data_IF_903266243122
#
_entry.id   IF_903266243122
#
_cell.length_a   1.000
_cell.length_b   1.000
_cell.length_c   1.000
_cell.angle_alpha   90.00
_cell.angle_beta   90.00
_cell.angle_gamma   90.00
#
_symmetry.space_group_name_H-M   'P 1'
#
loop_
_entity.id
_entity.type
_entity.pdbx_description
1 polymer ?
2 non-polymer ?
3 non-polymer ?
4 water ?
#
# COMPACT_ATOMS: atom_id res chain seq x y z
N UNK A 20 3.66 30.72 1.80
CA UNK A 20 4.07 31.66 2.84
C UNK A 20 3.73 31.12 4.22
N UNK A 21 2.64 30.38 4.31
CA UNK A 21 2.13 29.92 5.60
C UNK A 21 2.86 28.68 6.08
N UNK A 22 3.13 27.73 5.18
CA UNK A 22 3.70 26.45 5.59
C UNK A 22 5.22 26.54 5.76
N UNK A 23 5.88 27.45 5.03
CA UNK A 23 7.32 27.60 5.14
C UNK A 23 7.75 28.15 6.49
N UNK A 24 6.81 28.62 7.31
CA UNK A 24 7.14 29.06 8.67
C UNK A 24 7.45 27.88 9.58
N UNK A 25 7.01 26.68 9.22
CA UNK A 25 7.18 25.51 10.09
C UNK A 25 8.63 25.05 10.01
N UNK A 26 9.30 24.83 11.15
CA UNK A 26 10.71 24.40 11.10
C UNK A 26 10.93 23.10 10.33
N UNK A 27 10.01 22.14 10.46
CA UNK A 27 10.19 20.87 9.76
C UNK A 27 10.04 21.04 8.25
N UNK A 28 9.17 21.94 7.80
CA UNK A 28 9.03 22.19 6.38
C UNK A 28 10.29 22.84 5.82
N UNK A 29 10.94 23.69 6.61
CA UNK A 29 12.23 24.26 6.19
C UNK A 29 13.28 23.18 6.01
N UNK A 30 13.28 22.17 6.89
CA UNK A 30 14.21 21.06 6.74
C UNK A 30 13.91 20.25 5.48
N UNK A 31 12.62 20.07 5.17
CA UNK A 31 12.26 19.35 3.94
C UNK A 31 12.50 20.20 2.70
N UNK A 32 12.42 21.52 2.83
CA UNK A 32 12.57 22.41 1.68
C UNK A 32 14.01 22.48 1.16
N UNK A 33 14.96 21.86 1.87
CA UNK A 33 16.33 21.76 1.37
C UNK A 33 16.47 20.75 0.25
N UNK A 34 15.46 19.92 0.01
CA UNK A 34 15.53 18.83 -0.96
C UNK A 34 14.57 19.10 -2.11
N UNK A 35 15.06 18.90 -3.34
CA UNK A 35 14.23 19.03 -4.54
C UNK A 35 13.51 17.70 -4.83
N UNK A 36 12.77 17.24 -3.81
CA UNK A 36 12.04 15.98 -3.87
C UNK A 36 10.56 16.20 -3.59
N UNK A 37 10.01 17.29 -4.11
CA UNK A 37 8.62 17.66 -3.89
C UNK A 37 7.76 17.30 -5.10
N UNK A 38 6.54 16.87 -4.83
CA UNK A 38 5.54 16.57 -5.85
C UNK A 38 4.22 17.20 -5.43
N UNK A 39 3.22 17.05 -6.29
CA UNK A 39 1.83 17.36 -5.96
C UNK A 39 1.02 16.10 -6.19
N UNK A 40 -0.12 16.03 -5.51
CA UNK A 40 -0.96 14.84 -5.56
C UNK A 40 -2.41 15.24 -5.74
N UNK A 41 -3.20 14.31 -6.27
CA UNK A 41 -4.61 14.54 -6.54
C UNK A 41 -5.40 13.27 -6.28
N UNK A 42 -6.67 13.44 -5.94
CA UNK A 42 -7.53 12.30 -5.61
C UNK A 42 -8.08 11.68 -6.89
N UNK A 43 -7.72 10.42 -7.14
CA UNK A 43 -8.28 9.62 -8.21
C UNK A 43 -9.19 8.58 -7.57
N UNK A 44 -10.50 8.81 -7.68
CA UNK A 44 -11.50 8.01 -6.97
C UNK A 44 -11.19 8.00 -5.47
N UNK A 45 -10.37 7.04 -5.03
CA UNK A 45 -10.03 6.92 -3.62
C UNK A 45 -8.55 6.58 -3.45
N UNK A 46 -7.70 7.15 -4.30
CA UNK A 46 -6.25 7.04 -4.16
C UNK A 46 -5.64 8.43 -4.29
N UNK A 47 -4.37 8.53 -3.91
CA UNK A 47 -3.63 9.79 -3.93
C UNK A 47 -2.47 9.64 -4.93
N UNK A 48 -2.74 9.94 -6.19
CA UNK A 48 -1.74 9.77 -7.25
C UNK A 48 -0.83 11.01 -7.25
N UNK A 49 0.49 10.83 -7.22
CA UNK A 49 1.40 11.97 -7.29
C UNK A 49 1.68 12.42 -8.71
N UNK A 50 1.98 13.71 -8.85
CA UNK A 50 2.16 14.32 -10.17
C UNK A 50 3.40 15.20 -10.17
N UNK A 51 4.02 15.29 -11.35
CA UNK A 51 5.15 16.19 -11.56
C UNK A 51 4.67 17.63 -11.42
N UNK A 52 5.25 18.43 -10.53
CA UNK A 52 4.75 19.80 -10.35
C UNK A 52 5.04 20.72 -11.52
N UNK A 53 5.96 20.37 -12.41
CA UNK A 53 6.39 21.27 -13.47
C UNK A 53 5.60 21.09 -14.77
N UNK A 54 5.21 19.86 -15.11
CA UNK A 54 4.50 19.60 -16.35
C UNK A 54 3.15 18.91 -16.14
N UNK A 55 2.80 18.54 -14.91
CA UNK A 55 1.53 17.91 -14.64
C UNK A 55 1.44 16.44 -14.98
N UNK A 56 2.52 15.84 -15.49
CA UNK A 56 2.51 14.42 -15.79
C UNK A 56 2.52 13.61 -14.49
N UNK A 57 2.24 12.32 -14.62
CA UNK A 57 2.27 11.43 -13.47
C UNK A 57 3.72 11.24 -13.02
N UNK A 58 3.96 11.37 -11.72
CA UNK A 58 5.30 11.38 -11.16
C UNK A 58 5.66 10.00 -10.61
N UNK A 59 6.85 9.53 -10.97
CA UNK A 59 7.39 8.30 -10.41
C UNK A 59 8.15 8.59 -9.12
N UNK A 60 8.26 7.56 -8.28
CA UNK A 60 9.01 7.67 -7.03
C UNK A 60 10.48 7.33 -7.18
N UNK A 61 10.93 7.04 -8.40
CA UNK A 61 12.33 6.72 -8.65
C UNK A 61 12.99 7.63 -9.68
N UNK A 62 12.24 8.55 -10.29
CA UNK A 62 12.78 9.49 -11.26
C UNK A 62 12.98 10.84 -10.57
N UNK A 63 14.21 11.22 -10.21
CA UNK A 63 14.39 12.48 -9.47
C UNK A 63 13.97 13.72 -10.26
N UNK A 64 14.21 13.73 -11.57
CA UNK A 64 13.82 14.88 -12.38
C UNK A 64 12.32 14.96 -12.62
N UNK A 65 11.54 14.03 -12.07
CA UNK A 65 10.09 14.15 -12.09
C UNK A 65 9.55 14.95 -10.91
N UNK A 66 10.42 15.36 -9.98
CA UNK A 66 10.04 16.11 -8.81
C UNK A 66 10.44 17.58 -9.01
N UNK A 67 10.38 18.36 -7.94
CA UNK A 67 10.81 19.74 -7.96
C UNK A 67 11.13 20.19 -6.56
N UNK A 68 11.48 21.47 -6.42
CA UNK A 68 11.66 22.03 -5.10
C UNK A 68 10.31 22.50 -4.57
N UNK A 69 10.31 23.07 -3.36
CA UNK A 69 9.03 23.41 -2.72
C UNK A 69 8.36 24.57 -3.45
N UNK A 70 9.14 25.50 -4.02
CA UNK A 70 8.53 26.60 -4.77
C UNK A 70 7.88 26.10 -6.05
N UNK A 71 8.44 25.08 -6.67
CA UNK A 71 7.82 24.50 -7.87
C UNK A 71 6.60 23.67 -7.49
N UNK A 72 6.63 23.00 -6.34
CA UNK A 72 5.46 22.26 -5.90
C UNK A 72 4.31 23.19 -5.56
N UNK A 73 4.61 24.34 -4.96
CA UNK A 73 3.55 25.28 -4.61
C UNK A 73 3.00 25.98 -5.85
N UNK A 74 3.83 26.18 -6.87
CA UNK A 74 3.34 26.78 -8.11
C UNK A 74 2.50 25.78 -8.90
N UNK A 75 2.97 24.54 -9.00
CA UNK A 75 2.21 23.52 -9.70
C UNK A 75 0.93 23.14 -8.98
N UNK A 76 0.91 23.26 -7.65
CA UNK A 76 -0.31 23.02 -6.89
C UNK A 76 -1.43 23.94 -7.35
N UNK A 77 -1.11 25.20 -7.63
CA UNK A 77 -2.11 26.14 -8.11
C UNK A 77 -2.35 25.96 -9.60
N UNK A 78 -1.31 25.60 -10.37
CA UNK A 78 -1.45 25.50 -11.81
C UNK A 78 -2.43 24.40 -12.21
N UNK A 79 -2.28 23.22 -11.63
CA UNK A 79 -3.09 22.06 -11.99
C UNK A 79 -4.20 21.77 -10.98
N UNK A 80 -4.38 22.63 -9.98
CA UNK A 80 -5.44 22.44 -9.01
C UNK A 80 -5.34 21.16 -8.21
N UNK A 81 -4.12 20.77 -7.82
CA UNK A 81 -3.93 19.54 -7.08
C UNK A 81 -4.48 19.69 -5.66
N UNK A 82 -4.55 18.56 -4.95
CA UNK A 82 -5.12 18.55 -3.61
C UNK A 82 -4.12 19.02 -2.55
N UNK A 83 -2.83 18.84 -2.79
CA UNK A 83 -1.84 19.24 -1.80
C UNK A 83 -0.44 18.91 -2.27
N UNK A 84 0.51 19.21 -1.39
CA UNK A 84 1.92 18.97 -1.65
C UNK A 84 2.33 17.56 -1.23
N UNK A 85 3.42 17.08 -1.82
CA UNK A 85 3.96 15.78 -1.46
C UNK A 85 5.47 15.84 -1.42
N UNK A 86 6.06 14.87 -0.74
CA UNK A 86 7.51 14.79 -0.60
C UNK A 86 7.94 13.35 -0.82
N UNK A 87 8.76 13.13 -1.85
CA UNK A 87 9.28 11.80 -2.14
C UNK A 87 10.44 11.51 -1.20
N UNK A 88 10.40 10.36 -0.56
CA UNK A 88 11.47 9.92 0.32
C UNK A 88 12.48 9.09 -0.43
N UNK A 89 13.76 9.39 -0.22
CA UNK A 89 14.87 8.69 -0.86
C UNK A 89 15.79 8.14 0.22
N UNK A 90 16.60 7.15 -0.16
CA UNK A 90 17.55 6.57 0.78
C UNK A 90 18.56 7.60 1.28
N UNK A 91 18.88 8.61 0.46
CA UNK A 91 19.96 9.52 0.80
C UNK A 91 19.53 10.58 1.81
N UNK A 92 18.29 11.07 1.71
CA UNK A 92 17.81 12.00 2.72
C UNK A 92 17.67 11.28 4.06
N UNK A 93 17.84 12.00 5.17
CA UNK A 93 17.83 11.37 6.49
C UNK A 93 16.44 11.15 7.08
N UNK A 94 15.37 11.27 6.30
CA UNK A 94 14.01 11.28 6.84
C UNK A 94 13.40 9.90 6.84
N UNK A 95 12.63 9.62 7.90
CA UNK A 95 11.77 8.44 7.98
C UNK A 95 10.33 8.92 8.06
N UNK A 96 9.45 8.27 7.30
CA UNK A 96 8.04 8.64 7.23
C UNK A 96 7.23 7.58 7.96
N UNK A 97 6.45 8.01 8.95
CA UNK A 97 5.60 7.14 9.75
C UNK A 97 4.15 7.51 9.49
N UNK A 98 3.38 6.56 8.99
CA UNK A 98 1.99 6.78 8.61
C UNK A 98 1.07 6.05 9.59
N UNK A 99 0.19 6.80 10.23
CA UNK A 99 -0.77 6.26 11.20
C UNK A 99 -2.17 6.56 10.68
N UNK A 100 -2.93 5.51 10.37
CA UNK A 100 -4.24 5.65 9.75
C UNK A 100 -5.35 5.34 10.77
N UNK A 101 -6.42 6.12 10.70
CA UNK A 101 -7.64 5.88 11.48
C UNK A 101 -7.33 5.85 12.98
N UNK A 102 -6.56 6.83 13.43
CA UNK A 102 -6.22 6.96 14.84
C UNK A 102 -6.79 8.22 15.46
N UNK A 103 -7.41 9.11 14.68
CA UNK A 103 -8.07 10.30 15.20
C UNK A 103 -9.57 10.18 15.01
N UNK A 104 -10.32 10.56 16.05
CA UNK A 104 -11.78 10.54 15.96
C UNK A 104 -12.29 11.79 15.24
N UNK A 105 -13.56 12.12 15.45
CA UNK A 105 -14.14 13.30 14.81
C UNK A 105 -13.47 14.59 15.30
N UNK A 106 -13.09 14.63 16.57
CA UNK A 106 -12.48 15.82 17.17
C UNK A 106 -10.97 15.85 17.00
N UNK A 107 -10.41 14.99 16.13
CA UNK A 107 -8.99 15.00 15.80
C UNK A 107 -8.12 14.77 17.05
N UNK A 108 -8.58 13.88 17.92
CA UNK A 108 -7.79 13.44 19.06
C UNK A 108 -7.50 11.95 18.96
N UNK A 109 -6.40 11.52 19.56
CA UNK A 109 -5.96 10.13 19.44
C UNK A 109 -6.92 9.22 20.19
N UNK A 110 -7.43 8.20 19.50
CA UNK A 110 -8.33 7.23 20.09
C UNK A 110 -7.74 5.83 20.17
N UNK A 111 -6.54 5.62 19.64
CA UNK A 111 -5.89 4.31 19.62
C UNK A 111 -4.72 4.31 20.59
N UNK A 112 -4.66 3.28 21.44
CA UNK A 112 -3.64 3.23 22.47
C UNK A 112 -2.25 3.00 21.87
N UNK A 113 -2.17 2.20 20.81
CA UNK A 113 -0.87 1.98 20.17
C UNK A 113 -0.35 3.26 19.55
N UNK A 114 -1.24 4.09 19.00
CA UNK A 114 -0.82 5.37 18.42
C UNK A 114 -0.47 6.38 19.50
N UNK A 115 -1.19 6.35 20.64
CA UNK A 115 -0.85 7.22 21.76
C UNK A 115 0.52 6.87 22.33
N UNK A 116 0.78 5.58 22.51
CA UNK A 116 2.06 5.15 23.06
C UNK A 116 3.21 5.47 22.11
N UNK A 117 2.97 5.34 20.80
CA UNK A 117 4.01 5.65 19.82
C UNK A 117 4.38 7.13 19.86
N UNK A 118 3.38 8.00 19.99
CA UNK A 118 3.66 9.43 20.03
C UNK A 118 4.44 9.82 21.28
N UNK A 119 4.31 9.05 22.36
CA UNK A 119 5.07 9.34 23.57
C UNK A 119 6.54 8.92 23.46
N UNK A 120 6.83 7.93 22.63
CA UNK A 120 8.20 7.46 22.45
C UNK A 120 8.88 8.05 21.22
N UNK A 121 8.12 8.61 20.28
CA UNK A 121 8.68 9.24 19.10
C UNK A 121 8.13 10.66 18.99
N UNK A 122 8.76 11.59 19.71
CA UNK A 122 8.30 12.99 19.73
C UNK A 122 9.04 13.76 18.64
N UNK A 123 8.52 13.69 17.43
CA UNK A 123 9.06 14.44 16.30
C UNK A 123 7.95 15.19 15.59
N UNK A 124 8.23 15.71 14.40
CA UNK A 124 7.24 16.46 13.65
C UNK A 124 6.01 15.59 13.36
N UNK A 125 4.87 16.01 13.86
CA UNK A 125 3.61 15.28 13.69
C UNK A 125 2.59 16.22 13.04
N UNK A 126 1.91 15.70 12.02
CA UNK A 126 0.89 16.48 11.33
C UNK A 126 -0.32 15.60 11.05
N UNK A 127 -1.45 16.25 10.79
CA UNK A 127 -2.70 15.55 10.51
C UNK A 127 -2.78 15.29 9.02
N UNK A 128 -2.94 14.01 8.64
CA UNK A 128 -3.01 13.57 7.26
C UNK A 128 -4.22 14.19 6.55
N UNK A 129 -4.28 14.18 5.21
CA UNK A 129 -5.36 14.88 4.51
C UNK A 129 -6.78 14.51 4.95
N UNK A 130 -7.05 13.22 5.21
CA UNK A 130 -8.42 12.84 5.54
C UNK A 130 -8.86 13.30 6.93
N UNK A 131 -7.94 13.79 7.75
CA UNK A 131 -8.27 14.28 9.06
C UNK A 131 -8.36 13.24 10.16
N UNK A 132 -8.30 11.96 9.83
CA UNK A 132 -8.40 10.90 10.82
C UNK A 132 -7.08 10.19 11.07
N UNK A 133 -5.97 10.74 10.55
CA UNK A 133 -4.68 10.08 10.66
C UNK A 133 -3.58 11.06 10.96
N UNK A 134 -2.40 10.52 11.20
CA UNK A 134 -1.23 11.30 11.58
C UNK A 134 -0.03 10.90 10.72
N UNK A 135 0.83 11.88 10.48
CA UNK A 135 2.14 11.65 9.87
C UNK A 135 3.20 12.08 10.88
N UNK A 136 4.21 11.22 11.07
CA UNK A 136 5.38 11.57 11.88
C UNK A 136 6.60 11.46 10.98
N UNK A 137 7.38 12.54 10.92
CA UNK A 137 8.63 12.59 10.17
C UNK A 137 9.78 12.69 11.16
N UNK A 138 10.65 11.67 11.16
CA UNK A 138 11.78 11.61 12.07
C UNK A 138 13.05 11.45 11.25
N UNK A 139 14.18 11.75 11.90
CA UNK A 139 15.50 11.51 11.33
C UNK A 139 16.10 10.31 12.07
N UNK A 140 16.29 9.21 11.34
CA UNK A 140 16.84 8.02 11.95
C UNK A 140 16.87 6.88 10.96
N UNK A 141 17.07 5.68 11.48
CA UNK A 141 17.10 4.46 10.69
C UNK A 141 16.03 3.51 11.17
N UNK A 142 15.28 2.94 10.23
CA UNK A 142 14.27 1.95 10.57
C UNK A 142 14.93 0.64 10.99
N UNK A 143 14.32 -0.10 11.91
CA UNK A 143 14.76 -1.47 12.16
C UNK A 143 14.58 -2.33 10.91
N UNK A 144 15.51 -3.24 10.69
CA UNK A 144 15.50 -4.07 9.49
C UNK A 144 14.62 -5.31 9.60
N UNK A 145 13.94 -5.50 10.74
CA UNK A 145 13.17 -6.72 10.98
C UNK A 145 11.67 -6.45 11.12
N UNK A 146 11.19 -5.30 10.67
CA UNK A 146 9.78 -4.94 10.82
C UNK A 146 9.14 -4.82 9.44
N UNK A 147 7.83 -5.07 9.39
CA UNK A 147 7.09 -4.95 8.15
C UNK A 147 6.80 -3.48 7.86
N UNK A 148 6.66 -3.17 6.57
CA UNK A 148 6.34 -1.80 6.18
C UNK A 148 4.97 -1.39 6.69
N UNK A 149 3.97 -2.26 6.53
CA UNK A 149 2.60 -1.98 6.94
C UNK A 149 2.15 -2.99 7.99
N UNK A 150 1.46 -2.49 9.02
CA UNK A 150 0.93 -3.33 10.08
C UNK A 150 -0.49 -2.88 10.39
N UNK A 151 -1.45 -3.78 10.21
CA UNK A 151 -2.85 -3.50 10.46
C UNK A 151 -3.25 -3.98 11.85
N UNK A 152 -4.27 -3.34 12.41
CA UNK A 152 -4.74 -3.65 13.76
C UNK A 152 -6.23 -3.92 13.72
N UNK A 153 -6.73 -4.56 14.79
CA UNK A 153 -8.09 -5.07 14.79
C UNK A 153 -9.12 -3.95 14.67
N UNK A 154 -8.88 -2.82 15.35
CA UNK A 154 -9.87 -1.74 15.35
C UNK A 154 -10.01 -1.08 13.99
N UNK A 155 -9.09 -1.32 13.07
CA UNK A 155 -9.10 -0.70 11.76
C UNK A 155 -7.93 0.22 11.49
N UNK A 156 -7.15 0.56 12.50
CA UNK A 156 -6.00 1.44 12.33
C UNK A 156 -4.84 0.68 11.68
N UNK A 157 -3.85 1.44 11.20
CA UNK A 157 -2.70 0.86 10.52
C UNK A 157 -1.47 1.71 10.80
N UNK A 158 -0.30 1.10 10.59
CA UNK A 158 0.99 1.75 10.81
C UNK A 158 1.89 1.45 9.62
N UNK A 159 2.22 2.46 8.83
CA UNK A 159 3.13 2.33 7.70
C UNK A 159 4.42 3.08 8.00
N UNK A 160 5.55 2.41 7.76
CA UNK A 160 6.87 3.00 7.98
C UNK A 160 7.68 2.89 6.70
N UNK A 161 8.22 4.02 6.25
CA UNK A 161 9.02 4.07 5.03
C UNK A 161 10.12 5.10 5.18
N UNK A 162 11.33 4.72 4.77
CA UNK A 162 12.45 5.66 4.67
C UNK A 162 12.83 5.98 3.24
N UNK A 163 12.32 5.23 2.27
CA UNK A 163 12.56 5.49 0.85
C UNK A 163 11.53 4.72 0.05
N UNK A 164 11.52 4.97 -1.26
CA UNK A 164 10.71 4.21 -2.18
C UNK A 164 9.34 4.79 -2.48
N UNK A 165 8.81 5.66 -1.62
CA UNK A 165 7.49 6.24 -1.83
C UNK A 165 7.47 7.67 -1.32
N UNK A 166 6.39 8.38 -1.62
CA UNK A 166 6.20 9.75 -1.21
C UNK A 166 5.18 9.83 -0.09
N UNK A 167 5.13 11.00 0.54
CA UNK A 167 4.16 11.29 1.59
C UNK A 167 3.50 12.64 1.32
N UNK A 168 2.20 12.70 1.54
CA UNK A 168 1.50 13.97 1.42
C UNK A 168 1.92 14.89 2.56
N UNK A 169 1.93 16.19 2.28
CA UNK A 169 2.32 17.21 3.24
C UNK A 169 1.16 18.18 3.40
N UNK A 170 0.63 18.27 4.62
CA UNK A 170 -0.47 19.17 4.91
C UNK A 170 -0.08 20.38 5.73
N UNK A 171 0.96 20.29 6.55
CA UNK A 171 1.36 21.37 7.42
C UNK A 171 0.52 21.55 8.66
N UNK A 172 -0.55 20.79 8.83
CA UNK A 172 -1.39 20.88 10.01
C UNK A 172 -0.68 20.30 11.23
N UNK A 173 0.11 21.14 11.92
CA UNK A 173 0.94 20.64 13.02
C UNK A 173 0.06 20.14 14.15
N UNK A 174 0.38 18.95 14.65
CA UNK A 174 -0.39 18.30 15.70
C UNK A 174 0.37 18.40 17.02
N UNK A 175 -0.30 18.91 18.05
CA UNK A 175 0.27 19.04 19.40
C UNK A 175 1.52 19.91 19.39
N UNK A 176 1.59 20.87 18.48
CA UNK A 176 2.74 21.76 18.42
C UNK A 176 4.05 21.07 18.11
N UNK A 177 4.00 19.90 17.49
CA UNK A 177 5.21 19.15 17.12
C UNK A 177 5.56 19.55 15.69
N UNK A 178 6.34 20.63 15.56
CA UNK A 178 6.63 21.23 14.26
C UNK A 178 8.11 21.15 13.89
N UNK A 179 8.85 20.19 14.45
CA UNK A 179 10.28 20.12 14.26
C UNK A 179 10.72 18.67 14.11
N UNK A 180 11.45 18.38 13.04
CA UNK A 180 11.99 17.04 12.84
C UNK A 180 13.14 16.83 13.82
N UNK A 181 13.02 15.79 14.65
CA UNK A 181 14.05 15.44 15.62
C UNK A 181 14.81 14.21 15.15
N UNK A 182 16.03 14.06 15.65
CA UNK A 182 16.86 12.89 15.37
C UNK A 182 16.71 11.94 16.55
N UNK A 183 15.88 10.90 16.38
CA UNK A 183 15.56 9.96 17.44
C UNK A 183 15.97 8.56 17.04
N UNK A 184 16.25 7.73 18.04
CA UNK A 184 16.43 6.30 17.81
C UNK A 184 15.08 5.66 17.55
N UNK A 185 15.00 4.85 16.50
CA UNK A 185 13.74 4.26 16.05
C UNK A 185 13.68 2.76 16.27
N UNK A 186 14.57 2.23 17.12
CA UNK A 186 14.48 0.81 17.48
C UNK A 186 13.19 0.51 18.24
N UNK A 187 12.56 1.53 18.83
CA UNK A 187 11.32 1.33 19.56
C UNK A 187 10.17 0.94 18.64
N UNK A 188 10.31 1.14 17.33
CA UNK A 188 9.27 0.77 16.39
C UNK A 188 9.05 -0.74 16.32
N UNK A 189 10.01 -1.54 16.81
CA UNK A 189 9.81 -2.97 16.88
C UNK A 189 8.72 -3.38 17.86
N UNK A 190 8.32 -2.47 18.76
CA UNK A 190 7.23 -2.75 19.69
C UNK A 190 5.86 -2.57 19.05
N UNK A 191 5.78 -1.89 17.91
CA UNK A 191 4.50 -1.56 17.28
C UNK A 191 4.28 -2.26 15.95
N UNK A 192 5.31 -2.41 15.14
CA UNK A 192 5.18 -3.05 13.84
C UNK A 192 5.37 -4.56 13.96
N UNK A 193 4.69 -5.30 13.09
CA UNK A 193 4.86 -6.74 13.02
C UNK A 193 6.25 -7.06 12.48
N UNK A 194 6.83 -8.15 12.98
CA UNK A 194 8.14 -8.56 12.51
C UNK A 194 8.02 -9.41 11.24
N UNK A 195 9.03 -9.30 10.38
CA UNK A 195 9.16 -10.15 9.21
C UNK A 195 10.58 -10.67 9.13
N UNK A 196 10.75 -11.78 8.43
CA UNK A 196 12.08 -12.38 8.28
C UNK A 196 12.99 -11.45 7.50
N UNK A 211 7.77 -18.86 -12.99
CA UNK A 211 7.46 -17.43 -13.04
C UNK A 211 7.05 -16.91 -11.66
N UNK A 212 7.14 -15.60 -11.49
CA UNK A 212 6.78 -14.98 -10.22
C UNK A 212 5.26 -14.97 -10.04
N UNK A 213 4.83 -14.79 -8.79
CA UNK A 213 3.40 -14.71 -8.50
C UNK A 213 2.75 -13.54 -9.22
N UNK A 214 3.28 -12.33 -9.02
CA UNK A 214 2.73 -11.17 -9.70
C UNK A 214 2.90 -11.25 -11.21
N UNK A 215 3.88 -12.00 -11.69
CA UNK A 215 3.99 -12.24 -13.13
C UNK A 215 2.81 -13.06 -13.63
N UNK A 216 2.39 -14.08 -12.87
CA UNK A 216 1.22 -14.86 -13.25
C UNK A 216 -0.04 -14.02 -13.11
N UNK A 217 -0.11 -13.18 -12.09
CA UNK A 217 -1.30 -12.34 -11.88
C UNK A 217 -1.47 -11.37 -13.03
N UNK A 218 -0.40 -10.64 -13.38
CA UNK A 218 -0.47 -9.72 -14.51
C UNK A 218 -0.83 -10.44 -15.80
N UNK A 219 -0.32 -11.66 -15.97
CA UNK A 219 -0.67 -12.45 -17.15
C UNK A 219 -2.16 -12.75 -17.18
N UNK A 220 -2.71 -13.24 -16.07
CA UNK A 220 -4.13 -13.55 -16.02
C UNK A 220 -4.98 -12.29 -16.19
N UNK A 221 -4.52 -11.16 -15.66
CA UNK A 221 -5.26 -9.91 -15.83
C UNK A 221 -5.28 -9.49 -17.29
N UNK A 222 -4.18 -9.67 -18.01
CA UNK A 222 -4.13 -9.31 -19.42
C UNK A 222 -4.96 -10.25 -20.29
N UNK A 223 -5.24 -11.46 -19.81
CA UNK A 223 -6.05 -12.42 -20.54
C UNK A 223 -7.52 -12.39 -20.12
N UNK A 224 -7.91 -11.49 -19.23
CA UNK A 224 -9.26 -11.47 -18.73
C UNK A 224 -9.63 -12.61 -17.82
N UNK A 225 -8.63 -13.24 -17.20
CA UNK A 225 -8.85 -14.38 -16.31
C UNK A 225 -8.82 -13.99 -14.83
N UNK A 226 -8.80 -12.69 -14.53
CA UNK A 226 -8.77 -12.23 -13.15
C UNK A 226 -10.17 -11.83 -12.73
N UNK A 227 -10.74 -12.45 -11.70
CA UNK A 227 -12.13 -12.19 -11.36
C UNK A 227 -12.32 -10.87 -10.64
N UNK A 228 -13.56 -10.42 -10.61
CA UNK A 228 -13.95 -9.23 -9.87
C UNK A 228 -14.61 -9.64 -8.55
N UNK A 229 -14.85 -8.64 -7.71
CA UNK A 229 -15.49 -8.92 -6.43
C UNK A 229 -16.91 -9.46 -6.67
N UNK A 230 -17.39 -10.38 -5.83
CA UNK A 230 -18.72 -10.96 -6.06
C UNK A 230 -19.81 -9.92 -5.82
N UNK A 231 -20.70 -9.79 -6.80
CA UNK A 231 -21.89 -8.98 -6.65
C UNK A 231 -22.90 -9.73 -5.79
N UNK A 232 -23.80 -8.97 -5.16
CA UNK A 232 -24.87 -9.58 -4.38
C UNK A 232 -25.74 -10.44 -5.29
N UNK A 233 -26.07 -11.65 -4.83
CA UNK A 233 -26.80 -12.60 -5.63
C UNK A 233 -25.93 -13.63 -6.33
N UNK A 234 -24.61 -13.47 -6.28
CA UNK A 234 -23.69 -14.43 -6.87
C UNK A 234 -23.31 -15.49 -5.86
N UNK A 235 -23.18 -16.73 -6.33
CA UNK A 235 -22.71 -17.84 -5.51
C UNK A 235 -21.21 -17.72 -5.38
N UNK A 236 -20.74 -17.22 -4.23
CA UNK A 236 -19.32 -16.96 -4.04
C UNK A 236 -18.51 -18.25 -4.17
N UNK A 237 -18.97 -19.34 -3.57
CA UNK A 237 -18.25 -20.60 -3.70
C UNK A 237 -18.24 -21.11 -5.13
N UNK A 238 -19.26 -20.76 -5.92
CA UNK A 238 -19.22 -21.10 -7.34
C UNK A 238 -18.20 -20.24 -8.10
N UNK A 239 -17.97 -19.01 -7.63
CA UNK A 239 -16.92 -18.19 -8.22
C UNK A 239 -15.54 -18.69 -7.81
N UNK A 240 -15.40 -19.16 -6.56
CA UNK A 240 -14.13 -19.71 -6.11
C UNK A 240 -13.68 -20.87 -6.98
N UNK A 241 -14.61 -21.75 -7.34
CA UNK A 241 -14.26 -22.93 -8.12
C UNK A 241 -13.91 -22.56 -9.56
N UNK A 242 -14.64 -21.60 -10.14
CA UNK A 242 -14.33 -21.16 -11.50
C UNK A 242 -12.97 -20.46 -11.55
N UNK A 243 -12.61 -19.72 -10.51
CA UNK A 243 -11.31 -19.08 -10.46
C UNK A 243 -10.19 -20.06 -10.12
N UNK A 244 -10.48 -21.00 -9.21
CA UNK A 244 -9.49 -22.04 -8.91
C UNK A 244 -9.22 -22.93 -10.12
N UNK A 245 -10.24 -23.12 -10.97
CA UNK A 245 -10.02 -23.86 -12.22
C UNK A 245 -9.05 -23.13 -13.12
N UNK A 246 -9.17 -21.81 -13.22
CA UNK A 246 -8.24 -21.03 -14.04
C UNK A 246 -6.86 -21.00 -13.41
N UNK A 247 -6.79 -20.96 -12.08
CA UNK A 247 -5.49 -20.95 -11.40
C UNK A 247 -4.74 -22.26 -11.65
N UNK A 248 -5.46 -23.38 -11.69
CA UNK A 248 -4.82 -24.66 -11.95
C UNK A 248 -4.12 -24.68 -13.30
N UNK A 249 -4.65 -23.96 -14.28
CA UNK A 249 -4.02 -23.91 -15.59
C UNK A 249 -2.83 -22.96 -15.59
N UNK A 250 -3.06 -21.69 -15.22
CA UNK A 250 -2.01 -20.68 -15.33
C UNK A 250 -0.86 -20.95 -14.37
N UNK A 251 -1.16 -21.46 -13.18
CA UNK A 251 -0.10 -21.78 -12.23
C UNK A 251 0.51 -23.15 -12.45
N UNK A 252 0.07 -23.89 -13.47
CA UNK A 252 0.61 -25.22 -13.71
C UNK A 252 0.29 -26.21 -12.63
N UNK A 253 -0.89 -26.09 -12.01
CA UNK A 253 -1.32 -26.97 -10.93
C UNK A 253 -0.35 -26.96 -9.76
N UNK A 254 0.34 -25.84 -9.56
CA UNK A 254 1.17 -25.63 -8.38
C UNK A 254 0.24 -25.14 -7.26
N UNK A 255 -0.15 -26.06 -6.39
CA UNK A 255 -1.20 -25.76 -5.41
C UNK A 255 -0.72 -24.70 -4.42
N UNK A 256 0.56 -24.74 -4.03
CA UNK A 256 1.06 -23.71 -3.13
C UNK A 256 1.13 -22.35 -3.81
N UNK A 257 1.28 -22.32 -5.13
CA UNK A 257 1.25 -21.05 -5.85
C UNK A 257 -0.17 -20.57 -6.07
N UNK A 258 -1.08 -21.50 -6.40
CA UNK A 258 -2.49 -21.13 -6.56
C UNK A 258 -3.05 -20.55 -5.28
N UNK A 259 -2.61 -21.08 -4.12
CA UNK A 259 -3.09 -20.58 -2.84
C UNK A 259 -2.54 -19.18 -2.55
N UNK A 260 -1.27 -18.94 -2.86
CA UNK A 260 -0.70 -17.61 -2.66
C UNK A 260 -1.39 -16.58 -3.53
N UNK A 261 -1.77 -16.97 -4.76
CA UNK A 261 -2.41 -16.02 -5.66
C UNK A 261 -3.86 -15.79 -5.25
N UNK A 262 -4.55 -16.86 -4.82
CA UNK A 262 -5.95 -16.72 -4.42
C UNK A 262 -6.09 -15.76 -3.24
N UNK A 263 -5.12 -15.75 -2.33
CA UNK A 263 -5.21 -14.89 -1.15
C UNK A 263 -5.06 -13.41 -1.50
N UNK A 264 -4.53 -13.10 -2.69
CA UNK A 264 -4.43 -11.73 -3.16
C UNK A 264 -5.57 -11.31 -4.07
N UNK A 265 -6.53 -12.20 -4.31
CA UNK A 265 -7.59 -11.99 -5.27
C UNK A 265 -8.82 -11.41 -4.60
N UNK A 266 -9.71 -10.78 -5.38
CA UNK A 266 -10.97 -10.27 -4.81
C UNK A 266 -11.91 -11.34 -4.29
N UNK A 267 -11.57 -12.62 -4.39
CA UNK A 267 -12.42 -13.69 -3.89
C UNK A 267 -12.00 -14.21 -2.53
N UNK A 268 -10.92 -13.68 -1.95
CA UNK A 268 -10.44 -14.18 -0.67
C UNK A 268 -11.39 -13.79 0.45
N UNK A 269 -11.58 -14.71 1.40
CA UNK A 269 -12.42 -14.49 2.57
C UNK A 269 -11.95 -15.43 3.67
N UNK A 270 -12.60 -15.33 4.83
CA UNK A 270 -12.21 -16.16 5.97
C UNK A 270 -12.57 -17.62 5.78
N UNK A 271 -13.60 -17.91 4.96
CA UNK A 271 -13.99 -19.29 4.73
C UNK A 271 -12.87 -20.09 4.07
N UNK A 272 -11.96 -19.41 3.36
CA UNK A 272 -10.87 -20.07 2.67
C UNK A 272 -10.02 -20.91 3.62
N UNK A 273 -9.90 -20.50 4.88
CA UNK A 273 -9.09 -21.18 5.87
C UNK A 273 -9.91 -21.87 6.95
N UNK A 274 -11.22 -21.98 6.78
CA UNK A 274 -12.02 -22.70 7.75
C UNK A 274 -11.84 -24.20 7.58
N UNK A 275 -11.67 -24.95 8.66
CA UNK A 275 -11.53 -26.40 8.55
C UNK A 275 -12.78 -27.04 7.98
N UNK A 276 -12.58 -28.06 7.13
CA UNK A 276 -13.69 -28.77 6.51
C UNK A 276 -13.24 -30.21 6.25
N UNK A 277 -13.62 -31.11 7.17
CA UNK A 277 -13.41 -32.55 7.02
C UNK A 277 -11.93 -32.89 6.82
N UNK A 278 -11.12 -32.55 7.83
CA UNK A 278 -9.70 -32.86 7.77
C UNK A 278 -8.92 -32.07 6.76
N UNK A 279 -9.44 -30.91 6.34
CA UNK A 279 -8.77 -30.03 5.41
C UNK A 279 -9.40 -28.65 5.57
N UNK A 280 -9.03 -27.73 4.69
CA UNK A 280 -9.68 -26.43 4.63
C UNK A 280 -10.52 -26.33 3.36
N UNK A 281 -11.53 -25.46 3.41
CA UNK A 281 -12.35 -25.24 2.23
C UNK A 281 -11.51 -24.80 1.04
N UNK A 282 -10.45 -24.02 1.29
CA UNK A 282 -9.58 -23.59 0.21
C UNK A 282 -8.72 -24.72 -0.34
N UNK A 283 -8.18 -25.56 0.55
CA UNK A 283 -7.36 -26.69 0.10
C UNK A 283 -8.18 -27.67 -0.72
N UNK A 284 -9.42 -27.94 -0.29
CA UNK A 284 -10.28 -28.85 -1.04
C UNK A 284 -10.66 -28.24 -2.38
N UNK A 285 -10.93 -26.93 -2.41
CA UNK A 285 -11.26 -26.27 -3.67
C UNK A 285 -10.10 -26.33 -4.66
N UNK A 286 -8.88 -26.11 -4.18
CA UNK A 286 -7.72 -26.13 -5.07
C UNK A 286 -7.39 -27.54 -5.56
N UNK A 287 -7.60 -28.55 -4.70
CA UNK A 287 -7.31 -29.92 -5.12
C UNK A 287 -8.33 -30.44 -6.10
N UNK A 288 -9.59 -30.00 -6.00
CA UNK A 288 -10.59 -30.39 -6.98
C UNK A 288 -10.33 -29.73 -8.33
N UNK A 289 -9.81 -28.50 -8.33
CA UNK A 289 -9.47 -27.84 -9.58
C UNK A 289 -8.31 -28.54 -10.28
N UNK A 290 -7.29 -28.93 -9.51
CA UNK A 290 -6.17 -29.65 -10.11
C UNK A 290 -6.61 -30.99 -10.71
N UNK A 291 -7.60 -31.64 -10.09
CA UNK A 291 -8.14 -32.87 -10.66
C UNK A 291 -9.00 -32.58 -11.88
N UNK A 292 -9.85 -31.55 -11.79
CA UNK A 292 -10.76 -31.23 -12.89
C UNK A 292 -9.99 -30.74 -14.12
N UNK A 293 -9.05 -29.82 -13.92
CA UNK A 293 -8.28 -29.29 -15.04
C UNK A 293 -7.30 -30.35 -15.53
N UNK A 294 -7.15 -30.45 -16.85
CA UNK A 294 -6.29 -31.43 -17.48
C UNK A 294 -5.04 -30.85 -18.10
N UNK A 295 -5.15 -29.72 -18.81
CA UNK A 295 -3.99 -29.07 -19.40
C UNK A 295 -3.46 -27.97 -18.47
N UNK A 296 -2.19 -27.64 -18.64
CA UNK A 296 -1.54 -26.62 -17.83
C UNK A 296 -0.86 -25.61 -18.74
N UNK A 297 -0.62 -24.42 -18.19
CA UNK A 297 0.15 -23.41 -18.91
C UNK A 297 1.63 -23.63 -18.69
N UNK A 298 2.38 -23.72 -19.78
CA UNK A 298 3.82 -23.90 -19.71
C UNK A 298 4.50 -22.57 -19.99
N UNK A 299 5.24 -22.00 -19.04
CA UNK A 299 5.92 -20.72 -19.30
C UNK A 299 6.90 -20.79 -20.45
N UNK A 300 7.51 -21.96 -20.71
CA UNK A 300 8.45 -22.08 -21.82
C UNK A 300 7.72 -22.18 -23.15
N UNK A 301 6.57 -22.86 -23.18
CA UNK A 301 5.82 -23.01 -24.42
C UNK A 301 4.88 -21.85 -24.69
N UNK A 302 4.48 -21.10 -23.67
CA UNK A 302 3.55 -19.98 -23.81
C UNK A 302 2.26 -20.41 -24.49
N UNK A 303 1.77 -21.59 -24.12
CA UNK A 303 0.54 -22.13 -24.70
C UNK A 303 -0.68 -21.44 -24.10
N UNK A 304 -0.75 -20.12 -24.34
CA UNK A 304 -1.87 -19.33 -23.86
C UNK A 304 -3.17 -19.75 -24.53
N UNK A 305 -3.11 -20.30 -25.73
CA UNK A 305 -4.31 -20.72 -26.45
C UNK A 305 -4.87 -22.03 -25.92
N UNK A 306 -4.10 -22.80 -25.16
CA UNK A 306 -4.57 -24.07 -24.61
C UNK A 306 -5.40 -23.88 -23.35
N UNK A 307 -5.80 -22.67 -23.03
CA UNK A 307 -6.63 -22.44 -21.85
C UNK A 307 -8.08 -22.82 -22.17
N UNK A 308 -8.73 -23.65 -21.35
CA UNK A 308 -10.09 -24.09 -21.66
C UNK A 308 -11.18 -23.13 -21.22
N UNK A 309 -10.85 -22.08 -20.48
CA UNK A 309 -11.85 -21.18 -19.90
C UNK A 309 -11.83 -19.83 -20.59
N UNK A 310 -13.00 -19.26 -20.82
CA UNK A 310 -13.13 -17.99 -21.50
C UNK A 310 -13.01 -16.83 -20.51
N UNK A 311 -12.60 -15.65 -20.97
CA UNK A 311 -12.45 -14.52 -20.07
C UNK A 311 -13.76 -14.08 -19.44
N UNK A 312 -13.65 -13.33 -18.36
CA UNK A 312 -14.82 -12.79 -17.68
C UNK A 312 -15.42 -11.63 -18.48
N UNK A 313 -16.58 -11.18 -18.04
CA UNK A 313 -17.27 -10.08 -18.70
C UNK A 313 -16.92 -8.74 -18.07
X LIG B 1 -5.09 9.68 5.04
X LIG B 1 -6.10 9.30 3.97
X LIG B 1 -4.37 8.49 5.62
X LIG B 1 -5.69 10.56 6.11
X LIG B 1 -2.46 10.00 3.55
X LIG B 1 -1.81 10.87 2.50
X LIG B 1 -1.48 9.46 4.57
X LIG B 1 -3.77 10.59 4.15
X LIG B 1 -2.66 7.04 2.86
X LIG B 1 -3.47 6.03 2.07
X LIG B 1 -2.53 6.74 4.33
X LIG B 1 -2.78 8.53 2.46
X LIG B 1 -0.97 6.50 2.21
X LIG B 1 0.14 6.90 2.90
X LIG B 1 1.17 7.65 1.92
X LIG B 1 1.47 6.89 0.73
X LIG B 1 0.56 8.95 1.47
X LIG B 1 0.88 9.96 2.43
X LIG B 1 1.27 9.16 0.11
X LIG B 1 1.52 7.69 -0.42
X LIG B 1 0.51 7.16 -1.46
X LIG B 1 -0.86 6.99 -1.18
X LIG B 1 -1.55 6.51 -2.25
X LIG B 1 -0.62 6.33 -3.29
X LIG B 1 -0.73 5.86 -4.66
X LIG B 1 -1.94 5.44 -5.23
X LIG B 1 0.42 5.81 -5.42
X LIG B 1 1.62 6.22 -4.85
X LIG B 1 1.82 6.68 -3.59
X LIG B 1 0.68 6.73 -2.80
X LIG C 1 -2.36 7.80 6.26
X LIG D 1 15.04 8.48 3.69
#
# INVERSE_FOLDING_TARGET
MGSSHHHHHHSSGLVPRGSHMIMEIPAIKALSRYAQWVIWKKERDTKIPYNPNNGKKASSTDPLAWGDIDEAQAGLVRYGANGLGFVLTKSDPFVFIDLDHVLDENKRVKCEWARQLLKEIKSYTEISPSGDGLHVVVSGKLPDYIKHKTKFDDGSALEVYESGRYMTITGEVFDGRDDIKELDLSILGEFAEHKIETKNAPVQIESATTLDDEAIIDLMKRKGQWPDAPKDGDDWSSLDMSFANRLAFWCGKDIERMDRIFRQSPLMRQKWDRPTAGSTYGRITLKKACDFVDSVYDPALRNESDCPFEPYNEEGGPRN
DTP PG O1G O2G O3G PB O1B O2B O3B PA O1A O2A O3A O5' C5' C4' O4' C3' O3' C2' C1' N9 C8 N7 C5 C6 N6 N1 C2 N3 C4
MG MG
MG MG
#
